data_IF_390347923381
#
_entry.id   IF_390347923381
#
_cell.length_a   1.000
_cell.length_b   1.000
_cell.length_c   1.000
_cell.angle_alpha   90.00
_cell.angle_beta   90.00
_cell.angle_gamma   90.00
#
_symmetry.space_group_name_H-M   'P 1'
#
loop_
_entity.id
_entity.type
_entity.pdbx_description
1 polymer ?
#
# COMPACT_ATOMS: atom_id res chain seq x y z
N UNK A 1 -26.26 -37.32 -5.78
CA UNK A 1 -25.17 -36.86 -4.98
C UNK A 1 -24.32 -36.59 -5.56
N UNK A 2 -23.27 -37.17 -6.78
CA UNK A 2 -22.11 -37.10 -6.99
C UNK A 2 -22.03 -35.57 -7.38
N UNK A 3 -22.95 -35.30 -8.34
CA UNK A 3 -23.34 -34.30 -9.13
C UNK A 3 -23.40 -32.64 -8.61
N UNK A 4 -24.33 -33.01 -7.59
CA UNK A 4 -24.18 -31.56 -6.19
C UNK A 4 -22.95 -31.51 -5.67
N UNK A 5 -22.19 -32.25 -5.32
CA UNK A 5 -21.06 -31.96 -4.85
C UNK A 5 -20.07 -31.74 -5.27
N UNK A 6 -19.96 -32.06 -6.92
CA UNK A 6 -18.91 -31.61 -8.26
C UNK A 6 -19.00 -29.96 -7.95
N UNK A 7 -20.58 -29.73 -7.89
CA UNK A 7 -21.07 -28.09 -8.44
C UNK A 7 -20.79 -27.37 -6.90
N UNK A 8 -20.76 -27.55 -5.85
CA UNK A 8 -20.15 -27.33 -4.65
C UNK A 8 -18.73 -26.55 -4.30
N UNK A 9 -17.63 -28.15 -5.13
CA UNK A 9 -16.79 -27.76 -4.91
C UNK A 9 -15.57 -26.94 -6.10
N UNK A 10 -16.40 -26.73 -7.48
CA UNK A 10 -16.20 -25.67 -8.20
C UNK A 10 -16.31 -24.32 -7.98
N UNK A 11 -17.88 -24.44 -7.05
CA UNK A 11 -17.85 -22.97 -6.64
C UNK A 11 -17.18 -22.47 -5.50
N UNK A 12 -16.67 -23.10 -4.47
CA UNK A 12 -15.66 -22.94 -3.91
C UNK A 12 -14.43 -22.69 -4.26
N UNK A 13 -14.21 -23.78 -5.11
CA UNK A 13 -12.54 -23.34 -5.93
C UNK A 13 -12.68 -21.84 -6.49
N UNK A 14 -13.72 -21.63 -7.19
CA UNK A 14 -14.50 -20.14 -7.91
C UNK A 14 -14.17 -18.79 -6.86
N UNK A 15 -14.49 -18.94 -5.85
CA UNK A 15 -14.67 -17.98 -4.20
C UNK A 15 -13.10 -17.31 -4.22
N UNK A 16 -12.63 -18.85 -4.21
CA UNK A 16 -10.61 -18.78 -3.52
C UNK A 16 -10.62 -18.30 -4.35
N UNK A 17 -10.56 -18.53 -5.46
CA UNK A 17 -9.71 -17.63 -6.72
C UNK A 17 -10.03 -16.14 -7.08
N UNK A 18 -11.31 -15.94 -6.36
CA UNK A 18 -11.57 -14.33 -6.49
C UNK A 18 -11.47 -13.56 -4.88
N UNK A 19 -10.57 -14.74 -4.21
CA UNK A 19 -10.14 -13.02 -2.70
C UNK A 19 -8.73 -13.05 -3.20
N UNK A 20 -7.99 -13.13 -3.86
CA UNK A 20 -6.61 -12.60 -4.55
C UNK A 20 -6.76 -11.38 -5.04
N UNK A 21 -7.34 -10.85 -5.01
CA UNK A 21 -7.81 -9.10 -6.04
C UNK A 21 -7.94 -8.54 -5.06
N UNK A 22 -7.82 -8.17 -4.00
CA UNK A 22 -8.16 -6.71 -2.98
C UNK A 22 -6.96 -6.41 -2.10
N UNK A 23 -5.96 -6.36 -2.79
CA UNK A 23 -4.61 -5.13 -2.13
C UNK A 23 -5.31 -4.12 -2.52
N UNK A 24 -5.71 -3.75 -0.43
CA UNK A 24 -6.53 -2.33 0.02
C UNK A 24 -4.93 -0.99 -0.08
N UNK A 25 -5.45 0.16 -0.85
CA UNK A 25 -4.66 1.26 -0.32
C UNK A 25 -5.12 1.87 1.08
N UNK A 26 -4.02 2.02 1.55
CA UNK A 26 -3.88 2.82 2.47
C UNK A 26 -3.18 4.31 2.68
N UNK A 27 -4.05 5.44 2.93
CA UNK A 27 -3.20 6.78 3.64
C UNK A 27 -3.13 6.69 5.36
N UNK A 28 -1.82 7.63 4.97
CA UNK A 28 -1.51 8.15 6.47
C UNK A 28 -2.34 8.75 7.18
N UNK A 29 -2.12 8.56 8.55
CA UNK A 29 -3.12 8.98 9.26
C UNK A 29 -2.97 10.50 9.98
N UNK A 30 -3.73 11.28 9.61
CA UNK A 30 -3.40 12.80 10.35
C UNK A 30 -2.96 13.21 11.58
N UNK A 31 -1.46 13.31 11.87
CA UNK A 31 -0.94 13.07 12.96
C UNK A 31 -1.69 15.16 13.09
N UNK A 32 -2.13 15.43 14.31
CA UNK A 32 -2.56 16.94 14.66
C UNK A 32 -1.58 17.42 15.44
N UNK A 33 -0.90 18.84 14.61
CA UNK A 33 -0.05 19.30 15.63
C UNK A 33 1.49 18.89 14.60
N UNK A 34 1.83 18.08 14.04
CA UNK A 34 2.90 17.85 13.03
C UNK A 34 2.89 19.05 12.09
N UNK A 35 4.08 19.48 11.94
CA UNK A 35 4.89 20.19 10.07
C UNK A 35 3.74 19.27 9.16
N UNK A 36 3.47 19.51 8.22
CA UNK A 36 3.24 18.66 7.26
C UNK A 36 4.38 18.31 6.36
N UNK A 37 4.94 17.21 6.49
CA UNK A 37 6.14 16.88 5.57
C UNK A 37 5.24 16.14 4.10
N UNK A 38 3.95 16.14 3.73
CA UNK A 38 3.61 15.09 2.32
C UNK A 38 2.14 16.06 2.10
N UNK A 39 2.13 15.60 0.99
CA UNK A 39 0.70 15.40 0.44
C UNK A 39 0.36 14.42 0.44
N UNK A 40 -1.13 14.26 -0.09
CA UNK A 40 -1.87 13.30 -0.77
C UNK A 40 -2.91 13.71 -2.04
N UNK A 41 -2.06 13.39 -3.25
CA UNK A 41 -2.80 13.05 -4.25
C UNK A 41 -4.14 12.81 -4.26
N UNK A 42 -5.16 13.10 -5.79
CA UNK A 42 -6.50 12.25 -5.71
C UNK A 42 -6.65 10.57 -5.61
N UNK A 43 -5.09 10.72 -6.62
CA UNK A 43 -5.10 8.97 -7.05
C UNK A 43 -4.72 8.03 -5.70
N UNK A 44 -4.45 9.31 -4.43
CA UNK A 44 -4.22 8.59 -3.71
C UNK A 44 -2.49 7.95 -2.79
N UNK A 45 -1.68 8.95 -3.70
CA UNK A 45 -0.16 8.75 -3.55
C UNK A 45 -0.08 10.08 -2.66
N UNK A 46 1.03 9.59 -1.80
CA UNK A 46 1.53 10.40 -0.73
C UNK A 46 2.59 11.08 -1.59
N UNK A 47 3.18 12.29 -1.73
CA UNK A 47 3.74 13.14 -1.92
C UNK A 47 4.51 14.18 -0.87
N UNK A 48 6.14 13.60 -1.39
CA UNK A 48 6.77 14.13 -0.05
C UNK A 48 6.96 15.92 -0.68
N UNK A 49 6.72 16.46 0.36
CA UNK A 49 7.11 18.25 0.34
C UNK A 49 8.48 18.37 0.35
N UNK A 50 8.94 19.33 -1.06
CA UNK A 50 9.86 19.55 -1.44
C UNK A 50 11.24 19.24 -2.03
N UNK A 51 10.31 18.21 -2.81
CA UNK A 51 11.09 17.55 -3.60
C UNK A 51 10.48 17.28 -5.11
N UNK A 52 10.81 17.76 -6.19
CA UNK A 52 10.28 17.62 -7.13
C UNK A 52 9.54 16.28 -8.24
N UNK A 53 8.54 16.14 -7.87
CA UNK A 53 7.70 14.96 -8.10
C UNK A 53 7.51 13.89 -9.40
N UNK A 54 8.51 15.36 -10.51
CA UNK A 54 8.99 14.44 -11.80
C UNK A 54 10.20 13.84 -12.09
N UNK A 55 11.19 14.01 -10.86
CA UNK A 55 12.18 13.43 -10.89
C UNK A 55 12.54 12.26 -9.92
N UNK A 56 11.43 11.99 -8.50
CA UNK A 56 11.43 11.42 -7.54
C UNK A 56 10.96 10.21 -7.85
N UNK A 57 11.31 8.86 -7.60
CA UNK A 57 10.55 7.72 -7.47
C UNK A 57 9.12 7.17 -7.04
N UNK A 58 8.10 6.64 -7.33
CA UNK A 58 7.31 5.96 -7.06
C UNK A 58 7.37 4.86 -6.29
N UNK A 59 7.56 4.91 -5.12
CA UNK A 59 7.64 3.38 -3.86
C UNK A 59 6.20 2.90 -3.57
N UNK A 60 5.99 1.97 -3.91
CA UNK A 60 4.55 0.98 -3.00
C UNK A 60 5.10 0.36 -1.62
N UNK A 61 5.20 0.78 -1.02
CA UNK A 61 5.40 0.51 0.61
C UNK A 61 4.59 -0.87 1.30
N UNK A 62 4.55 -2.38 1.32
CA UNK A 62 3.58 -3.10 2.40
C UNK A 62 3.93 -2.82 3.89
N UNK A 63 2.51 -2.53 3.77
CA UNK A 63 2.30 -2.00 5.57
C UNK A 63 1.52 -3.04 6.43
N UNK A 64 1.61 -3.13 7.63
CA UNK A 64 0.82 -4.33 8.20
C UNK A 64 -0.79 -2.93 8.40
N UNK A 65 -1.63 -3.62 8.37
CA UNK A 65 -3.40 -2.92 8.84
C UNK A 65 -4.04 -3.73 8.66
N UNK A 66 -4.97 -3.42 9.54
CA UNK A 66 -6.70 -3.84 9.75
C UNK A 66 -6.99 -5.05 8.04
N UNK A 67 -6.59 -5.32 7.76
CA UNK A 67 -6.73 -6.38 6.55
C UNK A 67 -6.08 -7.27 6.80
N UNK A 68 -6.43 -8.66 6.58
CA UNK A 68 -6.42 -9.78 6.55
C UNK A 68 -4.57 -10.10 5.24
N UNK A 69 -4.15 -9.99 4.33
CA UNK A 69 -3.62 -9.86 3.38
C UNK A 69 -2.48 -8.27 3.21
N UNK A 70 -2.69 -7.54 4.49
CA UNK A 70 -2.08 -6.06 4.84
C UNK A 70 -2.17 -5.19 3.81
N UNK A 71 -1.48 -4.31 3.53
CA UNK A 71 -2.22 -2.87 2.63
C UNK A 71 -0.93 -2.24 1.95
N UNK A 72 -0.96 -1.59 0.57
CA UNK A 72 0.09 -0.90 -0.03
C UNK A 72 -0.07 0.76 0.77
N UNK A 73 0.95 0.96 0.62
CA UNK A 73 0.83 2.67 0.40
C UNK A 73 1.96 2.81 -0.37
N UNK A 74 1.16 3.77 -1.25
CA UNK A 74 1.74 4.48 -2.66
C UNK A 74 2.65 6.04 -1.98
N UNK A 75 3.89 5.98 -2.49
CA UNK A 75 4.58 7.35 -1.66
C UNK A 75 5.63 7.80 -2.95
N UNK A 76 5.85 8.86 -3.39
CA UNK A 76 6.92 9.54 -4.31
C UNK A 76 7.28 10.53 -3.54
N UNK A 77 8.52 10.29 -3.67
CA UNK A 77 10.16 11.28 -3.30
C UNK A 77 10.86 10.43 -2.49
N UNK A 78 12.08 10.90 -1.89
CA UNK A 78 13.00 10.12 -1.30
C UNK A 78 12.41 9.03 -0.37
N UNK A 79 13.08 7.47 -0.63
CA UNK A 79 12.10 6.16 0.22
C UNK A 79 12.69 6.63 1.95
N UNK A 80 13.28 7.05 2.06
CA UNK A 80 13.58 7.14 3.56
C UNK A 80 12.31 8.58 4.63
N UNK A 81 12.18 9.02 3.59
CA UNK A 81 11.44 9.87 3.53
C UNK A 81 9.69 9.24 3.41
N UNK A 82 9.78 8.18 2.62
CA UNK A 82 7.77 7.01 2.48
C UNK A 82 8.32 6.62 4.11
N UNK A 83 9.13 6.08 4.37
CA UNK A 83 9.22 4.95 5.28
C UNK A 83 8.78 5.73 6.75
N UNK A 84 9.35 7.37 7.09
CA UNK A 84 9.08 7.76 7.67
C UNK A 84 7.85 7.84 7.91
N UNK A 85 6.87 8.95 7.07
CA UNK A 85 5.50 8.93 6.95
C UNK A 85 4.91 7.52 7.19
N UNK A 86 4.95 6.46 7.11
CA UNK A 86 4.78 5.30 7.44
C UNK A 86 4.44 5.13 9.18
N UNK A 87 5.77 5.27 9.20
CA UNK A 87 6.01 4.77 10.73
C UNK A 87 5.25 6.08 11.64
N UNK A 88 5.49 7.21 11.13
CA UNK A 88 4.95 8.43 11.71
C UNK A 88 3.16 8.37 11.96
N UNK A 89 2.92 7.52 10.73
CA UNK A 89 0.92 6.76 10.74
C UNK A 89 0.81 5.76 11.39
N UNK A 90 1.87 5.42 12.46
CA UNK A 90 1.78 4.58 12.83
C UNK A 90 1.65 2.74 12.15
N UNK A 91 2.33 3.08 11.14
CA UNK A 91 2.31 1.69 10.19
C UNK A 91 3.66 1.34 10.33
N UNK A 92 3.58 -0.38 10.63
CA UNK A 92 4.69 -1.12 10.14
C UNK A 92 4.98 -1.25 9.00
N UNK A 93 5.93 -0.95 8.13
CA UNK A 93 6.72 -1.27 7.02
C UNK A 93 7.26 -2.55 6.75
N UNK A 94 6.80 -3.44 6.02
CA UNK A 94 7.39 -5.44 5.89
C UNK A 94 8.12 -4.72 4.65
N UNK A 95 7.43 -4.64 3.39
CA UNK A 95 8.33 -5.01 2.51
C UNK A 95 8.50 -3.28 1.36
N UNK A 96 9.38 -3.12 0.77
CA UNK A 96 9.30 -2.18 -0.15
C UNK A 96 9.52 -2.62 -1.67
N UNK A 97 8.57 -2.29 -2.63
CA UNK A 97 8.63 -2.41 -4.18
C UNK A 97 8.96 -1.33 -4.61
N UNK A 98 10.11 -0.82 -4.84
CA UNK A 98 10.45 0.69 -5.59
C UNK A 98 10.96 -0.30 -7.23
N UNK A 99 10.66 0.91 -8.03
CA UNK A 99 11.78 1.11 -9.27
C UNK A 99 12.98 0.47 -9.05
N UNK A 100 13.71 -0.25 -10.16
CA UNK A 100 14.86 -0.46 -10.12
C UNK A 100 15.62 0.74 -10.16
N UNK A 101 16.70 0.72 -9.32
CA UNK A 101 17.29 2.93 -9.07
C UNK A 101 16.91 3.45 -8.26
N UNK A 102 15.65 3.22 -7.71
CA UNK A 102 15.49 3.97 -6.54
C UNK A 102 16.00 4.01 -5.06
N UNK A 103 17.75 3.41 -4.76
CA UNK A 103 17.81 3.26 -3.88
C UNK A 103 18.96 4.18 -3.74
N UNK A 104 18.79 5.35 -3.75
CA UNK A 104 19.44 6.78 -2.74
C UNK A 104 18.74 6.94 -1.75
#
# INVERSE_FOLDING_TARGET
MKRGLELTLILFAISFLASCASNTIVLPKRVQGAVKTYTVNPQGTVEILGQDMKLEPQHWLFVQCDHWSGCYMRCQGELNSCKKVATDSEFEVVNIYSPSGATK
#
